data_IF_329494533846
#
_entry.id   IF_329494533846
#
_cell.length_a   1.000
_cell.length_b   1.000
_cell.length_c   1.000
_cell.angle_alpha   90.00
_cell.angle_beta   90.00
_cell.angle_gamma   90.00
#
_symmetry.space_group_name_H-M   'P 1'
#
loop_
_entity.id
_entity.type
_entity.pdbx_description
1 polymer ?
#
# COMPACT_ATOMS: atom_id res chain seq x y z
N UNK A 1 -16.52 -9.41 -10.72
CA UNK A 1 -15.19 -9.61 -10.89
C UNK A 1 -14.62 -10.81 -11.25
N UNK A 2 -13.74 -11.41 -12.67
CA UNK A 2 -13.68 -12.64 -12.67
C UNK A 2 -12.31 -12.76 -11.49
N UNK A 3 -12.53 -14.13 -11.32
CA UNK A 3 -12.03 -14.71 -9.48
C UNK A 3 -10.25 -15.04 -10.03
N UNK A 4 -10.00 -15.15 -11.56
CA UNK A 4 -8.97 -15.02 -11.67
C UNK A 4 -8.39 -14.00 -12.96
N UNK A 5 -6.91 -14.17 -13.19
CA UNK A 5 -6.38 -12.57 -13.88
C UNK A 5 -6.09 -13.92 -15.48
N UNK A 6 -5.59 -13.11 -16.24
CA UNK A 6 -5.02 -13.17 -17.54
C UNK A 6 -3.52 -12.90 -18.00
N UNK A 7 -3.13 -13.61 -18.89
CA UNK A 7 -2.21 -13.59 -19.34
C UNK A 7 -1.78 -12.81 -20.42
N UNK A 8 -2.90 -11.80 -21.19
CA UNK A 8 -3.43 -11.43 -22.25
C UNK A 8 -3.46 -9.88 -21.57
N UNK A 9 -3.59 -9.58 -20.18
CA UNK A 9 -4.04 -8.58 -19.54
C UNK A 9 -2.33 -7.66 -19.41
N UNK A 10 -1.17 -7.98 -19.59
CA UNK A 10 -0.14 -7.77 -19.52
C UNK A 10 0.53 -6.87 -20.99
N UNK A 11 -0.11 -5.92 -21.71
CA UNK A 11 -0.17 -5.53 -22.88
C UNK A 11 0.35 -3.90 -22.78
N UNK A 12 0.33 -3.32 -21.70
CA UNK A 12 1.01 -1.89 -21.80
C UNK A 12 2.07 -1.69 -20.54
N UNK A 13 2.76 -1.04 -21.24
CA UNK A 13 4.58 -0.61 -19.74
C UNK A 13 4.05 0.81 -19.56
N UNK A 14 3.90 1.00 -18.08
CA UNK A 14 4.70 2.52 -17.65
C UNK A 14 3.17 2.74 -17.73
N UNK A 15 1.98 2.68 -17.96
CA UNK A 15 0.83 3.02 -17.15
C UNK A 15 0.55 2.89 -15.70
N UNK A 16 -0.15 3.77 -15.43
CA UNK A 16 0.01 4.06 -13.74
C UNK A 16 -1.76 3.97 -12.77
N UNK A 17 -1.62 3.49 -12.33
CA UNK A 17 -2.89 3.52 -11.30
C UNK A 17 -2.61 3.43 -9.60
N UNK A 18 -3.43 4.82 -8.58
CA UNK A 18 -3.08 4.61 -7.56
C UNK A 18 -4.21 4.44 -6.83
N UNK A 19 -4.14 3.73 -5.13
CA UNK A 19 -5.36 3.38 -4.97
C UNK A 19 -4.47 4.24 -3.36
N UNK A 20 -5.56 5.32 -2.98
CA UNK A 20 -5.28 5.76 -1.42
C UNK A 20 -6.40 5.07 -0.65
N UNK A 21 -6.24 4.34 0.59
CA UNK A 21 -7.51 4.27 1.59
C UNK A 21 -7.30 5.36 2.79
N UNK A 22 -8.76 5.55 2.95
CA UNK A 22 -8.46 6.72 3.93
C UNK A 22 -9.62 6.26 4.98
N UNK A 23 -9.51 7.39 6.25
CA UNK A 23 -10.42 6.86 7.48
C UNK A 23 -11.42 8.37 7.34
N UNK A 24 -12.99 7.97 7.47
CA UNK A 24 -13.92 8.44 7.91
C UNK A 24 -13.82 9.33 9.16
N UNK A 25 -13.58 10.47 9.47
CA UNK A 25 -13.65 10.73 10.87
C UNK A 25 -14.85 12.22 11.00
N UNK A 26 -15.07 12.51 12.35
CA UNK A 26 -16.14 13.44 12.92
C UNK A 26 -15.03 14.84 12.91
N UNK A 27 -16.38 15.64 13.19
CA UNK A 27 -15.38 17.24 13.68
C UNK A 27 -14.26 17.05 14.59
N UNK A 28 -14.15 16.00 15.51
CA UNK A 28 -13.06 15.96 16.73
C UNK A 28 -11.85 14.91 15.96
N UNK A 29 -12.11 14.57 14.80
CA UNK A 29 -10.90 13.92 14.20
C UNK A 29 -11.41 12.45 14.34
N UNK A 30 -12.34 11.28 14.83
CA UNK A 30 -12.45 10.26 15.73
C UNK A 30 -13.28 9.47 14.37
N UNK A 31 -13.14 8.14 14.36
CA UNK A 31 -13.64 7.38 13.70
C UNK A 31 -14.63 7.05 13.00
N UNK A 32 -15.77 7.43 12.34
CA UNK A 32 -17.02 7.23 12.60
C UNK A 32 -17.26 6.22 11.51
N UNK A 33 -18.82 5.62 11.32
CA UNK A 33 -19.03 4.83 9.95
C UNK A 33 -19.93 5.80 8.93
N UNK A 34 -18.90 5.82 8.16
CA UNK A 34 -19.72 6.85 6.77
C UNK A 34 -19.78 6.32 4.87
N UNK A 35 -19.44 4.83 5.25
CA UNK A 35 -19.23 4.12 3.97
C UNK A 35 -21.36 4.35 3.76
N UNK A 36 -21.78 4.03 4.04
CA UNK A 36 -23.23 3.98 3.83
C UNK A 36 -24.13 5.44 2.96
N UNK A 37 -23.29 6.21 3.74
CA UNK A 37 -23.69 7.49 3.11
C UNK A 37 -22.52 8.25 1.93
N UNK A 38 -21.54 7.99 2.10
CA UNK A 38 -20.52 8.42 0.93
C UNK A 38 -20.46 7.41 0.18
N UNK A 39 -20.35 5.80 0.21
CA UNK A 39 -20.22 4.86 -1.30
C UNK A 39 -21.73 4.73 -1.25
N UNK A 40 -22.85 4.31 -0.56
CA UNK A 40 -24.25 3.94 -0.39
C UNK A 40 -25.24 4.75 -0.95
N UNK A 41 -24.79 5.80 -1.01
CA UNK A 41 -25.58 6.89 -0.72
C UNK A 41 -26.41 7.30 -1.75
N UNK A 42 -27.70 7.58 -1.89
CA UNK A 42 -28.56 7.79 -3.34
C UNK A 42 -28.21 8.84 -4.16
N UNK A 43 -26.81 9.56 -4.07
CA UNK A 43 -26.04 10.88 -4.31
C UNK A 43 -25.20 10.12 -5.46
N UNK A 44 -25.27 10.36 -6.83
CA UNK A 44 -23.45 9.98 -7.29
C UNK A 44 -22.23 10.69 -6.69
N UNK A 45 -21.36 9.71 -6.53
CA UNK A 45 -20.22 10.48 -6.24
C UNK A 45 -19.86 11.51 -7.26
N UNK A 46 -18.68 12.88 -7.17
CA UNK A 46 -18.59 13.91 -8.25
C UNK A 46 -18.14 13.24 -9.20
N UNK A 47 -17.60 13.08 -10.16
CA UNK A 47 -16.98 13.16 -11.26
C UNK A 47 -15.16 12.11 -10.82
N UNK A 48 -14.93 12.39 -10.73
CA UNK A 48 -13.49 12.17 -9.89
C UNK A 48 -13.53 11.10 -9.40
N UNK A 49 -14.41 11.09 -8.85
CA UNK A 49 -14.85 10.02 -7.42
C UNK A 49 -15.70 8.87 -8.07
N UNK A 50 -16.48 9.30 -9.64
CA UNK A 50 -17.48 7.68 -10.11
C UNK A 50 -17.12 7.02 -10.24
N UNK A 51 -17.44 5.75 -9.80
CA UNK A 51 -17.01 4.27 -10.26
C UNK A 51 -15.15 3.75 -9.82
N UNK A 52 -15.17 5.42 -8.55
CA UNK A 52 -13.83 4.83 -7.78
C UNK A 52 -13.65 5.01 -6.75
N UNK A 53 -14.89 5.37 -5.96
CA UNK A 53 -14.51 5.31 -4.79
C UNK A 53 -15.12 3.74 -3.93
N UNK A 54 -14.37 3.32 -3.52
CA UNK A 54 -15.54 1.87 -2.66
C UNK A 54 -14.95 2.19 -1.08
N UNK A 55 -15.01 1.20 -0.36
CA UNK A 55 -14.77 1.27 1.13
C UNK A 55 -14.34 -0.53 1.02
N UNK A 56 -13.75 -0.23 2.76
CA UNK A 56 -13.19 -1.32 3.27
C UNK A 56 -14.27 -2.29 3.95
N UNK A 57 -13.35 -3.35 4.85
CA UNK A 57 -14.49 -3.56 5.30
C UNK A 57 -14.79 -2.85 6.77
N UNK A 58 -14.35 -1.89 7.28
CA UNK A 58 -15.15 -1.46 8.19
C UNK A 58 -15.33 0.05 7.59
N UNK A 59 -16.35 0.25 8.15
CA UNK A 59 -17.14 1.20 7.53
C UNK A 59 -16.43 3.02 7.59
N UNK A 60 -15.95 2.49 8.75
CA UNK A 60 -14.80 4.23 8.82
C UNK A 60 -14.00 4.26 7.71
N UNK A 61 -13.69 3.00 6.86
CA UNK A 61 -12.34 3.05 6.25
C UNK A 61 -12.66 3.44 4.32
N UNK A 62 -12.41 3.81 3.75
CA UNK A 62 -12.91 4.53 2.09
C UNK A 62 -11.47 4.06 1.59
N UNK A 63 -11.87 3.92 0.40
CA UNK A 63 -10.63 3.94 -0.94
C UNK A 63 -10.97 4.54 -2.35
N UNK A 64 -10.23 5.16 -2.58
CA UNK A 64 -10.54 5.96 -3.53
C UNK A 64 -9.16 5.83 -4.86
N UNK A 65 -9.45 5.26 -6.06
CA UNK A 65 -8.48 5.10 -7.06
C UNK A 65 -8.69 6.46 -8.16
N UNK A 66 -7.13 6.51 -8.72
CA UNK A 66 -7.04 7.50 -9.67
C UNK A 66 -7.40 7.05 -11.32
N UNK A 67 -8.18 7.16 -12.32
CA UNK A 67 -8.40 7.04 -13.43
C UNK A 67 -7.00 6.54 -14.02
N UNK A 68 -7.18 5.61 -15.08
CA UNK A 68 -5.83 5.38 -15.59
C UNK A 68 -4.80 6.11 -16.14
N UNK A 69 -3.77 6.62 -15.40
CA UNK A 69 -2.90 7.58 -16.05
C UNK A 69 -2.18 6.90 -17.07
N UNK A 70 -1.93 7.79 -18.21
CA UNK A 70 -1.08 7.44 -19.48
C UNK A 70 0.33 8.05 -19.46
N UNK A 71 0.88 8.83 -18.36
CA UNK A 71 1.94 8.96 -18.22
C UNK A 71 2.38 9.57 -16.52
N UNK A 72 3.55 9.19 -15.90
CA UNK A 72 3.30 10.09 -14.25
C UNK A 72 3.82 11.29 -14.35
N UNK A 73 3.47 12.12 -15.71
CA UNK A 73 4.08 13.39 -15.81
C UNK A 73 2.30 14.12 -15.17
N UNK A 74 1.20 13.12 -15.26
CA UNK A 74 -0.13 13.58 -14.72
C UNK A 74 -0.96 12.84 -14.00
N UNK A 75 0.43 12.52 -12.83
CA UNK A 75 -0.18 12.06 -11.68
C UNK A 75 -0.58 12.70 -10.74
N UNK A 76 0.31 13.31 -10.66
CA UNK A 76 0.02 14.68 -9.64
C UNK A 76 -1.42 14.97 -9.72
N UNK A 77 -1.48 15.92 -11.02
CA UNK A 77 -2.96 16.59 -11.11
C UNK A 77 -4.01 15.50 -10.81
N UNK A 78 -4.10 14.30 -11.22
CA UNK A 78 -5.32 13.00 -10.79
C UNK A 78 -5.47 13.03 -9.41
N UNK A 79 -4.35 12.67 -8.82
CA UNK A 79 -4.35 12.53 -7.13
C UNK A 79 -5.01 13.82 -6.45
N UNK A 80 -4.16 15.08 -6.97
CA UNK A 80 -4.93 16.09 -6.40
C UNK A 80 -6.40 16.01 -6.99
N UNK A 81 -6.88 15.94 -7.57
CA UNK A 81 -8.68 16.00 -8.42
C UNK A 81 -9.13 15.11 -7.25
N UNK A 82 -8.69 13.99 -7.08
CA UNK A 82 -9.43 12.71 -6.56
C UNK A 82 -9.76 13.25 -5.14
N UNK A 83 -8.17 14.25 -4.54
CA UNK A 83 -8.97 14.31 -3.02
C UNK A 83 -9.12 14.98 -2.59
N UNK A 84 -9.17 16.45 -3.83
CA UNK A 84 -10.13 17.11 -3.29
C UNK A 84 -11.23 17.24 -3.19
N UNK A 85 -12.10 16.22 -4.25
CA UNK A 85 -13.29 15.79 -4.80
C UNK A 85 -13.90 14.99 -3.64
N UNK A 86 -12.60 13.97 -2.59
CA UNK A 86 -13.21 13.18 -1.92
C UNK A 86 -13.44 13.83 -0.59
N UNK A 87 -12.56 15.34 -0.42
CA UNK A 87 -12.73 16.33 0.97
C UNK A 87 -14.20 16.81 1.08
N UNK A 88 -14.36 17.53 -0.48
CA UNK A 88 -15.44 18.18 -0.32
C UNK A 88 -16.51 17.36 -0.41
N UNK A 89 -16.14 16.14 -1.15
CA UNK A 89 -17.63 15.07 -1.17
C UNK A 89 -18.42 15.15 0.33
N UNK A 90 -17.03 14.51 1.35
CA UNK A 90 -17.32 13.87 2.60
C UNK A 90 -17.52 15.20 3.58
N UNK A 91 -17.55 16.82 3.43
CA UNK A 91 -17.83 17.88 3.88
C UNK A 91 -19.41 18.14 3.85
N UNK A 92 -20.00 17.89 2.23
CA UNK A 92 -21.31 18.17 2.07
C UNK A 92 -21.89 17.33 2.80
N UNK A 93 -21.87 16.05 3.30
CA UNK A 93 -21.92 15.35 4.43
C UNK A 93 -22.16 14.93 5.75
N UNK A 94 -21.16 16.25 6.11
CA UNK A 94 -20.68 16.40 7.77
C UNK A 94 -19.91 15.56 8.05
N UNK A 95 -18.50 14.74 7.34
CA UNK A 95 -17.77 14.12 7.63
C UNK A 95 -16.72 14.75 7.40
N UNK A 96 -15.42 14.52 8.14
CA UNK A 96 -13.87 14.57 7.41
C UNK A 96 -13.40 13.73 7.21
N UNK A 97 -12.16 13.87 7.12
CA UNK A 97 -10.89 12.25 5.86
C UNK A 97 -9.84 12.75 6.83
N UNK A 98 -9.43 11.29 7.17
CA UNK A 98 -7.85 11.54 8.07
C UNK A 98 -7.14 10.22 7.26
N UNK A 99 -5.61 10.69 6.95
CA UNK A 99 -5.18 9.76 6.43
C UNK A 99 -3.53 9.19 7.08
N UNK A 100 -3.52 7.72 7.67
CA UNK A 100 -2.24 7.21 8.10
C UNK A 100 -2.79 6.11 8.07
N UNK A 101 -1.24 5.26 8.08
CA UNK A 101 -1.34 3.67 8.02
C UNK A 101 -2.40 3.29 9.02
N UNK A 102 -2.23 3.41 10.22
CA UNK A 102 -3.56 2.88 11.24
C UNK A 102 -4.04 4.51 12.12
N UNK A 103 -5.44 4.72 12.28
CA UNK A 103 -5.89 6.00 13.19
C UNK A 103 -5.53 5.60 14.59
N UNK A 104 -4.95 6.35 15.01
CA UNK A 104 -4.05 6.33 16.07
C UNK A 104 -4.96 5.99 17.47
N UNK A 105 -6.79 6.64 17.44
CA UNK A 105 -7.55 6.13 18.61
C UNK A 105 -8.22 5.04 18.21
N UNK A 106 -8.15 4.62 16.44
CA UNK A 106 -9.50 3.80 16.16
C UNK A 106 -9.42 2.85 17.65
N UNK A 107 -10.60 1.94 18.16
CA UNK A 107 -10.48 0.61 18.45
C UNK A 107 -11.53 -0.19 17.63
N UNK A 108 -10.85 -1.17 17.22
CA UNK A 108 -11.50 -1.83 16.35
C UNK A 108 -13.07 -2.72 16.94
N UNK A 109 -12.96 -2.81 18.23
CA UNK A 109 -14.05 -3.74 18.39
C UNK A 109 -15.38 -3.05 18.99
N UNK A 110 -15.23 -1.32 18.85
CA UNK A 110 -16.20 -0.81 19.26
C UNK A 110 -16.47 0.24 17.20
N UNK A 111 -16.12 -0.55 16.43
CA UNK A 111 -16.43 0.20 15.13
C UNK A 111 -17.16 -0.82 14.22
N UNK A 112 -18.11 -0.52 13.20
CA UNK A 112 -18.76 -1.65 12.54
C UNK A 112 -18.12 -2.12 11.13
N UNK A 113 -18.26 -3.16 11.07
CA UNK A 113 -17.86 -3.76 9.75
C UNK A 113 -19.37 -3.42 8.78
N UNK A 114 -18.53 -3.63 7.45
CA UNK A 114 -19.28 -3.17 6.07
C UNK A 114 -20.17 -5.02 5.99
N UNK A 115 -21.64 -4.73 5.67
CA UNK A 115 -22.41 -5.98 5.82
C UNK A 115 -22.73 -6.67 4.19
N UNK A 116 -21.94 -6.31 3.38
CA UNK A 116 -21.56 -7.22 1.64
C UNK A 116 -20.92 -8.72 1.66
N UNK A 117 -21.83 -9.60 1.23
CA UNK A 117 -21.68 -10.93 1.21
C UNK A 117 -19.69 -11.27 1.29
N UNK A 118 -18.61 -10.64 0.51
CA UNK A 118 -17.26 -10.65 0.62
C UNK A 118 -16.88 -10.70 1.64
N UNK A 119 -17.55 -9.16 2.27
CA UNK A 119 -16.89 -9.19 4.09
C UNK A 119 -17.27 -10.23 4.92
N UNK A 120 -18.21 -10.92 4.56
CA UNK A 120 -18.75 -11.63 5.80
C UNK A 120 -18.27 -13.12 5.69
N UNK A 121 -18.20 -13.36 4.01
CA UNK A 121 -17.42 -14.86 3.96
C UNK A 121 -15.81 -14.42 4.31
N UNK A 122 -14.61 -13.35 4.48
CA UNK A 122 -13.98 -13.24 4.89
C UNK A 122 -13.83 -13.32 6.66
N UNK A 123 -14.79 -12.63 7.31
CA UNK A 123 -14.81 -12.87 8.67
C UNK A 123 -15.16 -13.96 9.32
N UNK A 124 -15.60 -15.02 8.53
CA UNK A 124 -16.50 -16.41 8.75
C UNK A 124 -14.85 -17.04 8.27
N UNK A 125 -14.28 -16.99 7.68
CA UNK A 125 -13.55 -17.68 6.98
C UNK A 125 -11.79 -16.80 7.74
N UNK A 126 -11.63 -16.25 7.60
CA UNK A 126 -10.21 -15.48 8.39
C UNK A 126 -10.39 -15.07 10.30
N UNK A 127 -11.80 -14.76 10.76
CA UNK A 127 -12.06 -14.77 12.21
C UNK A 127 -10.78 -13.39 12.63
N UNK A 128 -10.35 -13.62 13.97
CA UNK A 128 -9.71 -13.00 14.90
C UNK A 128 -9.05 -11.77 14.05
N UNK A 129 -7.98 -11.97 13.31
CA UNK A 129 -7.37 -11.63 12.35
C UNK A 129 -8.24 -10.35 11.43
N UNK A 130 -9.39 -10.69 11.03
CA UNK A 130 -10.18 -9.87 9.99
C UNK A 130 -10.44 -8.71 10.70
N UNK A 131 -10.83 -9.50 11.68
CA UNK A 131 -11.98 -8.26 13.19
C UNK A 131 -11.20 -7.61 13.24
N UNK A 132 -9.74 -7.38 13.28
CA UNK A 132 -9.12 -6.17 13.88
C UNK A 132 -8.10 -5.29 12.54
N UNK A 133 -8.69 -5.69 11.36
CA UNK A 133 -7.77 -4.93 10.39
C UNK A 133 -8.11 -3.38 9.83
N UNK A 134 -7.68 -2.83 10.29
CA UNK A 134 -7.95 -0.95 10.63
C UNK A 134 -7.13 -0.25 9.70
N UNK A 135 -5.99 -1.48 8.75
CA UNK A 135 -5.20 -0.60 8.00
C UNK A 135 -5.33 0.18 7.05
N UNK A 136 -4.81 1.46 6.53
CA UNK A 136 -5.05 2.47 5.36
C UNK A 136 -3.53 2.33 4.50
N UNK A 137 -3.71 1.82 3.28
CA UNK A 137 -2.24 2.18 2.82
C UNK A 137 -2.68 2.70 1.67
N UNK A 138 -1.15 2.44 0.78
CA UNK A 138 -1.10 3.65 -0.50
C UNK A 138 -0.29 2.44 -1.35
N UNK A 139 -1.44 1.92 -2.85
CA UNK A 139 -0.95 1.22 -3.77
C UNK A 139 -0.94 1.59 -4.83
N UNK A 140 0.24 1.62 -5.32
CA UNK A 140 0.78 1.80 -6.55
C UNK A 140 0.94 0.33 -8.10
N UNK A 141 0.14 0.89 -9.11
CA UNK A 141 -0.03 -0.22 -9.80
C UNK A 141 0.45 0.53 -11.17
N UNK A 142 1.51 -0.02 -11.52
CA UNK A 142 2.28 0.08 -12.84
C UNK A 142 2.41 -0.68 -14.20
N UNK A 143 2.12 -0.52 -14.83
CA UNK A 143 1.33 -1.22 -16.53
C UNK A 143 2.89 -1.54 -17.01
N UNK A 144 2.48 -3.57 -17.07
CA UNK A 144 4.04 -4.34 -17.64
C UNK A 144 3.34 -4.94 -18.71
N UNK A 145 4.25 -4.77 -20.10
CA UNK A 145 3.83 -5.41 -21.40
C UNK A 145 4.32 -6.84 -21.51
N UNK A 146 4.30 -7.03 -20.81
CA UNK A 146 4.79 -8.50 -20.81
C UNK A 146 4.75 -9.66 -19.12
N UNK A 147 4.18 -10.77 -19.05
CA UNK A 147 3.94 -11.31 -17.79
C UNK A 147 4.89 -12.39 -17.24
N UNK A 148 5.90 -12.46 -17.75
CA UNK A 148 6.92 -13.04 -17.06
C UNK A 148 7.75 -12.09 -16.78
N UNK A 149 8.20 -10.92 -17.63
CA UNK A 149 8.13 -9.76 -16.96
C UNK A 149 8.21 -8.98 -15.91
N UNK A 150 6.46 -8.72 -15.73
CA UNK A 150 6.10 -9.08 -14.28
C UNK A 150 6.20 -9.31 -12.96
N UNK A 151 6.48 -10.64 -12.94
CA UNK A 151 7.15 -11.66 -12.56
C UNK A 151 8.30 -11.32 -12.02
N UNK A 152 9.22 -11.30 -12.74
CA UNK A 152 10.50 -10.79 -12.94
C UNK A 152 10.67 -9.78 -11.71
N UNK A 153 10.04 -8.21 -12.43
CA UNK A 153 10.09 -6.98 -11.64
C UNK A 153 9.89 -7.53 -10.06
N UNK A 154 8.62 -7.77 -10.18
CA UNK A 154 7.66 -8.27 -8.56
C UNK A 154 9.01 -9.36 -7.79
N UNK A 155 9.52 -10.29 -8.37
CA UNK A 155 10.53 -10.67 -7.90
C UNK A 155 11.97 -9.62 -7.24
N UNK A 156 12.33 -8.50 -7.98
CA UNK A 156 13.14 -7.68 -7.48
C UNK A 156 12.83 -6.65 -6.51
N UNK A 157 11.70 -6.27 -6.69
CA UNK A 157 11.01 -5.13 -5.96
C UNK A 157 10.88 -5.88 -3.91
N UNK A 158 11.13 -7.15 -4.14
CA UNK A 158 11.14 -7.80 -3.09
C UNK A 158 12.34 -6.99 -2.02
N UNK A 159 13.73 -7.09 -2.45
CA UNK A 159 14.64 -6.15 -2.07
C UNK A 159 14.11 -4.76 -1.82
N UNK A 160 13.19 -4.39 -2.53
CA UNK A 160 13.31 -2.81 -2.53
C UNK A 160 11.81 -2.68 -1.66
N UNK A 161 11.04 -3.07 -0.91
CA UNK A 161 9.69 -2.92 -0.40
C UNK A 161 10.26 -2.77 0.94
N UNK A 162 11.33 -3.32 1.45
CA UNK A 162 11.23 -3.16 2.90
C UNK A 162 11.89 -1.62 2.91
N UNK A 163 12.83 -1.30 2.42
CA UNK A 163 13.38 0.47 2.77
C UNK A 163 12.05 1.30 2.23
N UNK A 164 11.20 1.12 0.81
CA UNK A 164 9.87 1.95 1.03
C UNK A 164 8.86 1.36 2.55
N UNK A 165 8.73 0.61 3.10
CA UNK A 165 8.12 1.15 4.19
C UNK A 165 8.77 1.82 5.36
N UNK A 166 10.37 1.66 5.75
CA UNK A 166 10.57 2.68 6.30
C UNK A 166 10.33 3.67 6.41
N UNK A 167 10.53 4.34 5.03
CA UNK A 167 10.35 5.86 4.01
C UNK A 167 8.66 6.06 4.07
N UNK A 168 8.13 5.23 4.29
CA UNK A 168 6.61 5.71 4.02
C UNK A 168 5.95 5.47 5.87
N UNK A 169 6.83 4.69 6.91
CA UNK A 169 6.02 4.48 8.30
C UNK A 169 5.34 5.77 8.60
N UNK A 170 4.28 5.13 8.88
CA UNK A 170 3.07 6.49 9.37
C UNK A 170 1.93 6.13 10.38
N UNK A 171 2.31 4.91 11.07
CA UNK A 171 1.32 4.38 11.88
C UNK A 171 1.87 3.99 13.29
N UNK A 172 2.58 4.63 14.21
CA UNK A 172 3.15 4.31 15.52
C UNK A 172 2.30 3.59 16.56
N UNK A 173 1.07 4.60 16.40
CA UNK A 173 0.09 4.15 17.25
C UNK A 173 -1.16 3.03 16.90
N UNK A 174 -1.60 2.31 18.02
CA UNK A 174 -3.21 1.59 17.45
C UNK A 174 -3.68 1.34 18.60
N UNK A 175 -4.65 1.59 18.90
CA UNK A 175 -5.83 1.70 19.87
C UNK A 175 -5.77 2.58 21.46
N UNK A 176 -4.62 3.64 20.79
CA UNK A 176 -4.59 5.03 21.57
C UNK A 176 -3.10 4.53 22.19
N UNK A 177 -1.98 3.23 22.01
CA UNK A 177 -1.17 2.79 22.88
C UNK A 177 0.04 3.17 21.66
N UNK A 178 1.00 3.75 21.98
CA UNK A 178 2.42 3.68 21.01
C UNK A 178 2.91 2.31 21.05
N UNK A 179 2.75 1.96 20.10
CA UNK A 179 3.54 0.61 19.85
C UNK A 179 4.74 -0.04 19.58
N UNK A 180 5.47 0.89 19.71
CA UNK A 180 6.84 0.72 19.68
C UNK A 180 7.46 0.46 18.46
N UNK A 181 6.24 0.93 17.08
CA UNK A 181 6.48 0.41 15.75
C UNK A 181 6.73 1.22 14.72
N UNK A 182 7.69 1.99 13.80
CA UNK A 182 7.48 2.86 12.77
C UNK A 182 6.12 2.66 12.28
N UNK A 183 5.76 1.70 11.62
CA UNK A 183 4.64 1.26 10.81
C UNK A 183 4.02 -0.23 11.52
N UNK A 184 2.96 0.22 12.59
CA UNK A 184 1.87 -0.85 12.79
C UNK A 184 1.43 -1.05 12.61
N UNK A 185 0.68 -0.83 11.22
CA UNK A 185 -0.18 -1.35 10.34
C UNK A 185 0.28 -2.47 9.10
N UNK A 186 1.91 -2.44 9.18
CA UNK A 186 2.56 -3.69 8.45
C UNK A 186 2.48 -5.04 9.38
N UNK A 187 2.34 -4.81 10.56
CA UNK A 187 2.32 -5.81 11.30
C UNK A 187 1.01 -6.31 11.57
N UNK A 188 0.01 -5.52 12.02
CA UNK A 188 -1.38 -6.20 11.77
C UNK A 188 -1.97 -6.31 10.38
N UNK A 189 -1.61 -6.03 9.47
CA UNK A 189 -1.83 -6.44 8.03
C UNK A 189 -1.66 -7.91 7.99
N UNK A 190 -0.16 -8.56 8.45
CA UNK A 190 0.82 -9.24 8.53
C UNK A 190 0.08 -10.68 9.30
N UNK A 191 -1.14 -10.74 10.04
CA UNK A 191 -1.83 -11.40 10.69
C UNK A 191 -2.63 -11.93 9.65
N UNK A 192 -3.39 -11.63 8.80
CA UNK A 192 -4.00 -12.03 7.50
C UNK A 192 -3.42 -13.09 6.59
N UNK A 193 -4.08 -14.11 6.72
CA UNK A 193 -3.46 -15.33 5.74
C UNK A 193 -2.79 -14.79 4.21
N UNK A 194 -2.13 -15.33 3.20
CA UNK A 194 -1.78 -14.75 2.29
C UNK A 194 -1.35 -13.36 2.22
N UNK A 195 -1.02 -12.82 2.88
CA UNK A 195 -0.16 -11.48 3.25
C UNK A 195 1.21 -11.27 3.28
N UNK A 196 1.88 -10.57 3.17
CA UNK A 196 3.27 -9.89 3.41
C UNK A 196 4.10 -10.10 2.02
N UNK A 197 5.42 -10.60 2.66
CA UNK A 197 6.41 -10.75 1.54
C UNK A 197 6.64 -12.44 0.94
N UNK A 198 6.68 -11.56 -0.53
CA UNK A 198 6.26 -12.94 -1.83
C UNK A 198 7.17 -13.98 -1.44
N UNK A 199 6.99 -15.01 -1.87
CA UNK A 199 7.91 -16.39 -2.36
C UNK A 199 8.52 -15.95 -3.44
N UNK A 200 10.01 -15.96 -3.64
CA UNK A 200 9.87 -16.24 -5.64
C UNK A 200 8.88 -16.73 -6.11
N UNK A 201 8.73 -16.03 -7.32
CA UNK A 201 7.99 -17.03 -8.36
C UNK A 201 9.46 -16.69 -9.52
N UNK A 202 8.87 -18.04 -10.30
CA UNK A 202 10.01 -18.45 -11.68
C UNK A 202 9.62 -17.93 -12.55
N UNK A 203 8.26 -18.06 -13.05
CA UNK A 203 7.72 -17.24 -14.30
C UNK A 203 6.38 -16.99 -14.54
N UNK A 204 5.78 -16.93 -14.90
CA UNK A 204 4.12 -16.15 -14.78
C UNK A 204 3.31 -17.58 -14.80
N UNK A 205 3.43 -18.38 -15.82
CA UNK A 205 2.93 -19.89 -15.26
C UNK A 205 2.93 -20.40 -14.13
N UNK A 206 4.26 -20.01 -13.16
CA UNK A 206 4.59 -21.01 -11.72
C UNK A 206 3.50 -19.58 -10.84
N UNK A 207 2.80 -18.63 -10.87
CA UNK A 207 2.65 -17.81 -10.40
C UNK A 207 0.81 -17.73 -10.78
N UNK A 208 0.73 -17.67 -11.85
CA UNK A 208 -0.84 -18.53 -12.21
C UNK A 208 -0.95 -19.68 -11.59
N UNK A 209 -0.21 -20.51 -11.71
CA UNK A 209 -0.35 -22.31 -11.45
C UNK A 209 -0.92 -21.53 -9.16
N UNK A 210 -0.23 -21.21 -8.97
CA UNK A 210 -0.33 -21.14 -7.41
C UNK A 210 -1.71 -20.04 -7.15
N UNK A 211 -1.53 -18.75 -8.00
CA UNK A 211 -3.08 -18.08 -7.52
C UNK A 211 -4.11 -19.25 -7.95
N UNK A 212 -4.50 -19.54 -8.70
CA UNK A 212 -5.28 -20.55 -9.56
C UNK A 212 -5.83 -21.87 -8.60
N UNK A 213 -4.77 -22.41 -7.82
CA UNK A 213 -4.68 -23.19 -6.74
C UNK A 213 -5.19 -22.55 -5.51
N UNK A 214 -4.88 -21.48 -4.86
CA UNK A 214 -5.78 -20.55 -3.73
C UNK A 214 -7.22 -20.16 -4.25
N UNK A 215 -7.20 -20.16 -5.05
CA UNK A 215 -9.12 -20.21 -5.64
C UNK A 215 -9.75 -21.31 -5.32
N UNK A 216 -9.18 -22.72 -6.73
CA UNK A 216 -9.91 -23.27 -6.31
C UNK A 216 -10.04 -24.29 -5.35
N UNK A 217 -9.09 -24.37 -4.18
CA UNK A 217 -8.85 -25.11 -2.96
C UNK A 217 -9.61 -24.23 -1.74
N UNK A 218 -10.42 -22.89 -2.30
CA UNK A 218 -11.06 -22.41 -1.50
C UNK A 218 -10.46 -21.48 -0.09
N UNK A 219 -8.74 -21.49 -0.59
CA UNK A 219 -7.72 -20.68 0.26
C UNK A 219 -8.22 -19.36 0.36
N UNK A 220 -9.12 -18.22 -1.03
CA UNK A 220 -9.07 -17.40 -1.51
C UNK A 220 -10.09 -17.38 -2.09
N UNK A 221 -11.17 -16.33 -2.14
CA UNK A 221 -12.17 -16.21 -2.51
C UNK A 221 -12.09 -16.03 -4.59
N UNK A 222 -10.80 -14.80 -4.18
CA UNK A 222 -10.42 -14.25 -5.62
C UNK A 222 -9.02 -14.02 -5.43
N UNK A 223 -8.16 -13.40 -6.67
CA UNK A 223 -7.18 -13.24 -6.95
C UNK A 223 -6.76 -12.07 -5.88
N UNK A 224 -7.96 -11.16 -5.39
CA UNK A 224 -7.64 -9.96 -4.57
C UNK A 224 -6.81 -10.02 -3.00
N UNK A 225 -7.46 -11.19 -2.72
CA UNK A 225 -7.09 -11.41 -1.58
C UNK A 225 -5.43 -12.37 -1.13
N UNK A 226 -4.40 -12.44 -2.12
CA UNK A 226 -3.03 -12.50 -2.40
C UNK A 226 -3.13 -11.31 -1.89
N UNK A 227 -2.86 -10.96 -0.66
CA UNK A 227 -2.22 -9.35 -0.25
C UNK A 227 -0.71 -9.64 0.10
N UNK A 228 -0.08 -9.74 -1.07
CA UNK A 228 1.60 -9.79 -0.79
C UNK A 228 1.80 -8.20 -0.75
N UNK A 229 2.92 -7.78 -0.46
CA UNK A 229 3.47 -6.19 -0.21
C UNK A 229 4.11 -5.61 -1.60
N UNK A 230 4.41 -7.05 -2.86
CA UNK A 230 4.57 -6.58 -3.95
C UNK A 230 3.77 -7.82 -4.60
N UNK A 231 3.01 -7.94 -6.34
CA UNK A 231 2.67 -9.07 -6.70
C UNK A 231 2.28 -8.17 -8.19
N UNK A 232 2.35 -9.11 -9.43
CA UNK A 232 2.42 -9.27 -10.31
C UNK A 232 0.40 -9.00 -9.95
N UNK A 233 -0.63 -7.89 -10.73
CA UNK A 233 -1.52 -8.23 -10.82
C UNK A 233 -2.07 -8.60 -11.73
N UNK A 234 -2.87 -9.69 -11.87
CA UNK A 234 -3.07 -11.00 -13.29
C UNK A 234 -4.14 -10.26 -14.16
N UNK A 235 -5.25 -9.57 -13.00
CA UNK A 235 -6.65 -8.73 -13.56
C UNK A 235 -6.08 -7.19 -14.68
N UNK A 236 -5.20 -6.91 -13.86
CA UNK A 236 -4.93 -5.41 -14.67
C UNK A 236 -3.59 -5.02 -15.47
N UNK A 237 -2.63 -6.13 -15.35
CA UNK A 237 -1.72 -6.77 -16.54
C UNK A 237 -0.65 -5.80 -15.95
N UNK A 238 -0.70 -5.38 -14.50
CA UNK A 238 0.29 -4.40 -13.59
C UNK A 238 1.56 -5.18 -12.50
N UNK A 239 2.21 -5.07 -12.19
CA UNK A 239 3.38 -4.82 -10.97
C UNK A 239 2.56 -3.65 -10.31
N UNK A 240 2.23 -4.60 -8.75
CA UNK A 240 1.61 -3.80 -7.85
C UNK A 240 2.21 -3.66 -6.64
N UNK A 241 2.90 -2.40 -6.37
CA UNK A 241 3.21 -2.37 -4.71
C UNK A 241 2.41 -1.69 -3.83
N UNK A 242 2.54 -2.36 -2.51
CA UNK A 242 1.23 -2.66 -1.47
C UNK A 242 1.73 -1.96 -0.16
N UNK A 243 2.95 -1.98 -0.08
CA UNK A 243 3.69 -1.78 1.48
C UNK A 243 4.15 -0.75 1.83
N UNK A 244 3.40 1.07 1.11
CA UNK A 244 3.23 1.98 1.62
C UNK A 244 1.52 2.32 2.62
N UNK A 245 2.25 2.79 4.01
CA UNK A 245 1.59 3.25 4.66
C UNK A 245 0.50 4.46 4.41
N UNK A 246 -0.46 4.76 4.37
CA UNK A 246 -1.38 6.05 3.70
C UNK A 246 -1.04 7.19 4.51
N UNK A 247 -0.37 8.04 3.28
CA UNK A 247 -0.21 9.17 3.67
C UNK A 247 -1.14 10.96 3.83
N UNK A 248 -1.14 11.60 4.56
CA UNK A 248 -2.09 13.18 4.56
C UNK A 248 -0.74 13.74 3.71
N UNK A 249 -0.12 13.96 3.23
CA UNK A 249 0.45 14.95 2.38
C UNK A 249 0.68 13.98 0.99
N UNK A 250 -0.18 14.63 0.13
CA UNK A 250 0.00 14.45 -1.41
C UNK A 250 1.70 14.80 -1.52
N UNK A 251 2.45 15.23 -1.64
CA UNK A 251 3.38 15.20 -1.68
C UNK A 251 4.78 14.06 -1.87
N UNK A 252 4.13 13.32 -0.67
CA UNK A 252 4.62 12.15 0.20
C UNK A 252 4.47 10.74 -1.04
N UNK A 253 3.03 11.01 -1.30
CA UNK A 253 2.39 10.27 -2.49
C UNK A 253 2.87 10.04 -3.64
N UNK A 254 2.57 11.57 -4.31
CA UNK A 254 3.64 12.10 -5.24
C UNK A 254 5.32 11.34 -5.41
N UNK A 255 5.57 11.31 -4.67
CA UNK A 255 7.73 10.90 -4.29
C UNK A 255 7.47 8.89 -4.74
N UNK A 256 6.28 8.70 -3.57
CA UNK A 256 6.05 7.39 -4.06
C UNK A 256 5.46 6.72 -5.24
N UNK A 257 4.50 7.47 -5.81
CA UNK A 257 4.47 7.03 -7.17
C UNK A 257 5.33 7.52 -8.44
N UNK A 258 6.15 8.47 -8.09
CA UNK A 258 7.35 9.04 -9.09
C UNK A 258 8.34 7.44 -9.34
N UNK A 259 9.07 7.45 -7.70
CA UNK A 259 9.88 6.78 -7.48
C UNK A 259 9.60 4.99 -8.03
N UNK A 260 8.47 4.69 -7.87
CA UNK A 260 8.01 3.24 -7.87
C UNK A 260 7.53 3.22 -9.27
N UNK A 261 7.42 3.69 -10.11
CA UNK A 261 7.16 3.92 -11.44
C UNK A 261 8.55 3.93 -12.06
N UNK A 262 9.58 4.48 -11.85
CA UNK A 262 10.77 4.81 -12.42
C UNK A 262 11.31 3.27 -11.99
N UNK A 263 11.18 2.70 -10.65
CA UNK A 263 12.00 1.63 -10.57
C UNK A 263 11.39 0.62 -11.17
N UNK A 264 9.94 0.56 -11.50
CA UNK A 264 9.89 -0.83 -12.23
C UNK A 264 10.08 -0.46 -13.78
N UNK A 265 10.13 0.80 -14.51
CA UNK A 265 10.63 0.94 -15.43
C UNK A 265 11.98 0.77 -15.98
N UNK A 266 13.14 0.78 -15.26
CA UNK A 266 14.38 0.61 -15.03
C UNK A 266 14.51 -1.34 -15.41
N UNK A 267 13.75 -1.93 -14.12
CA UNK A 267 13.73 -3.20 -14.04
C UNK A 267 13.13 -3.52 -15.46
N UNK A 268 12.40 -3.31 -16.26
CA UNK A 268 11.45 -3.61 -17.52
C UNK A 268 12.80 -3.42 -18.16
N UNK A 269 13.35 -2.12 -18.41
CA UNK A 269 15.04 -2.20 -19.59
C UNK A 269 15.49 -3.13 -19.15
N UNK A 270 16.09 -3.71 -17.75
CA UNK A 270 17.09 -4.24 -17.66
C UNK A 270 16.31 -5.96 -17.91
N UNK A 271 15.30 -6.46 -17.62
CA UNK A 271 14.85 -7.41 -18.01
C UNK A 271 14.65 -7.53 -20.40
N UNK A 272 14.56 -6.24 -20.74
CA UNK A 272 14.58 -7.14 -21.83
C UNK A 272 16.27 -6.92 -22.53
N UNK A 273 16.71 -6.44 -21.55
CA UNK A 273 18.56 -6.27 -22.12
C UNK A 273 19.25 -7.37 -21.95
N UNK A 274 18.18 -8.96 -21.12
CA UNK A 274 18.25 -10.20 -20.85
C UNK A 274 19.12 -10.51 -19.44
N UNK A 275 18.55 -9.75 -18.39
CA UNK A 275 19.01 -9.76 -16.96
C UNK A 275 17.86 -10.86 -16.74
N UNK A 276 18.11 -11.78 -15.82
CA UNK A 276 17.22 -13.17 -16.06
C UNK A 276 17.19 -13.97 -13.87
N UNK A 277 18.57 -13.49 -13.66
CA UNK A 277 18.69 -14.29 -12.24
C UNK A 277 18.35 -12.72 -11.58
N UNK A 278 17.20 -12.91 -10.71
CA UNK A 278 16.90 -12.02 -9.55
C UNK A 278 18.12 -12.19 -8.46
N UNK A 279 17.90 -11.00 -8.07
CA UNK A 279 18.97 -10.68 -7.13
C UNK A 279 18.78 -10.89 -5.69
N UNK A 280 19.87 -11.80 -5.15
CA UNK A 280 20.27 -12.01 -4.11
C UNK A 280 19.34 -13.79 -4.35
N UNK A 281 19.42 -14.19 -5.23
CA UNK A 281 19.23 -15.36 -5.97
C UNK A 281 20.10 -16.66 -5.00
N UNK A 282 19.48 -17.13 -4.23
CA UNK A 282 20.17 -18.35 -3.52
C UNK A 282 20.14 -17.96 -1.61
N UNK A 283 19.43 -16.80 -1.67
CA UNK A 283 19.36 -16.50 -0.19
C UNK A 283 17.63 -17.31 -0.09
N UNK A 284 17.40 -17.10 1.40
CA UNK A 284 16.38 -17.57 1.97
C UNK A 284 15.29 -16.43 1.98
N UNK A 285 13.85 -16.16 1.98
CA UNK A 285 13.29 -15.22 1.96
C UNK A 285 13.19 -14.74 3.20
N UNK A 286 13.29 -15.19 4.12
CA UNK A 286 13.63 -15.06 5.95
C UNK A 286 14.21 -13.84 6.12
N UNK A 287 15.23 -13.40 5.03
CA UNK A 287 16.05 -12.21 5.31
C UNK A 287 15.12 -11.34 4.79
N UNK A 288 14.22 -11.20 3.97
CA UNK A 288 13.69 -10.39 3.18
C UNK A 288 12.71 -10.09 4.93
N UNK A 289 12.21 -11.12 5.27
CA UNK A 289 11.33 -11.03 6.27
C UNK A 289 12.09 -10.52 7.66
N UNK A 290 12.92 -10.66 7.74
CA UNK A 290 13.99 -9.79 8.39
C UNK A 290 13.81 -8.26 8.34
N UNK A 291 14.36 -8.35 7.02
CA UNK A 291 14.51 -6.55 6.35
C UNK A 291 12.92 -6.23 6.68
N UNK A 292 11.92 -6.60 6.25
CA UNK A 292 10.84 -6.10 6.59
C UNK A 292 10.14 -5.66 8.19
N UNK A 293 11.26 -6.74 8.71
CA UNK A 293 10.58 -6.58 10.26
C UNK A 293 11.45 -5.18 10.89
N UNK A 294 12.75 -4.77 10.20
CA UNK A 294 13.53 -3.72 10.64
C UNK A 294 12.86 -2.56 9.76
N UNK A 295 12.44 -2.05 8.66
CA UNK A 295 11.27 -1.09 8.11
C UNK A 295 10.39 -1.27 9.07
N UNK A 296 9.41 -1.81 9.52
CA UNK A 296 8.60 -1.41 10.52
C UNK A 296 9.12 -1.61 11.53
N UNK A 297 10.15 -1.52 12.20
CA UNK A 297 10.35 -1.37 13.90
C UNK A 297 10.81 0.05 13.97
N UNK A 298 11.85 0.05 13.13
CA UNK A 298 13.09 1.72 12.93
C UNK A 298 12.82 2.43 11.81
N UNK A 299 12.01 2.30 11.22
CA UNK A 299 11.36 3.48 10.27
C UNK A 299 12.88 4.02 9.64
N UNK A 300 13.20 5.53 9.83
CA UNK A 300 13.96 5.91 9.13
C UNK A 300 15.44 5.48 9.49
N UNK A 301 15.46 5.03 10.62
CA UNK A 301 16.58 4.27 11.29
C UNK A 301 17.35 3.02 11.07
N UNK A 302 15.80 1.97 10.29
CA UNK A 302 16.16 1.17 9.91
C UNK A 302 17.96 0.85 9.16
N UNK A 303 18.16 -0.59 9.63
CA UNK A 303 19.21 -1.13 8.74
C UNK A 303 19.14 -2.07 7.87
N UNK A 304 19.69 -2.66 7.08
CA UNK A 304 19.08 -4.14 6.53
C UNK A 304 20.34 -4.93 5.74
N UNK A 305 19.67 -6.28 5.74
CA UNK A 305 21.12 -7.04 4.88
C UNK A 305 21.03 -6.77 3.74
N UNK A 306 21.80 -6.47 3.39
CA UNK A 306 22.37 -6.19 2.04
C UNK A 306 21.96 -7.80 0.68
N UNK A 307 21.86 -7.38 -0.18
CA UNK A 307 21.58 -8.87 -1.18
C UNK A 307 22.92 -9.77 -1.45
N UNK A 308 24.19 -9.01 -0.76
CA UNK A 308 24.88 -10.62 -0.55
C UNK A 308 24.77 -11.84 0.45
N UNK A 309 23.85 -11.00 1.38
CA UNK A 309 23.20 -11.82 2.46
C UNK A 309 24.27 -12.06 3.82
N UNK A 310 25.41 -10.93 3.56
CA UNK A 310 26.34 -11.15 4.42
C UNK A 310 26.93 -9.81 5.42
N UNK A 311 26.80 -8.88 4.74
CA UNK A 311 26.49 -7.10 5.15
C UNK A 311 25.29 -6.55 5.16
N UNK A 312 25.27 -5.62 5.73
CA UNK A 312 23.98 -4.67 6.13
C UNK A 312 24.00 -3.12 5.28
N UNK A 313 23.05 -2.54 4.98
CA UNK A 313 23.17 -1.43 4.08
C UNK A 313 22.11 -0.13 5.16
N UNK A 314 22.55 1.06 5.67
CA UNK A 314 21.55 1.62 6.32
C UNK A 314 20.34 1.98 5.10
N UNK A 315 19.64 2.81 5.68
CA UNK A 315 18.00 3.32 4.63
C UNK A 315 18.94 4.26 3.51
N UNK A 316 19.17 5.16 4.50
CA UNK A 316 20.02 6.17 3.82
C UNK A 316 20.80 5.99 2.11
N UNK A 317 21.53 5.00 2.56
CA UNK A 317 22.28 4.41 1.78
C UNK A 317 21.81 3.33 0.24
N UNK A 318 20.76 2.21 1.37
CA UNK A 318 19.66 2.30 0.46
C UNK A 318 19.10 2.74 -0.26
N UNK A 319 18.48 3.86 -0.41
CA UNK A 319 17.19 4.47 -0.77
C UNK A 319 18.84 5.72 -1.94
N UNK A 320 19.98 6.03 -1.89
CA UNK A 320 20.75 6.75 -2.58
C UNK A 320 20.84 5.75 -3.92
N UNK A 321 21.23 3.99 -3.15
CA UNK A 321 21.27 3.19 -4.77
C UNK A 321 20.24 3.20 -5.15
N UNK A 322 19.53 3.41 -4.95
CA UNK A 322 18.08 3.03 -5.80
C UNK A 322 17.85 4.50 -6.59
N UNK A 323 18.34 5.41 -6.39
CA UNK A 323 18.11 6.23 -6.36
C UNK A 323 19.50 6.93 -7.52
N UNK A 324 20.60 6.36 -7.78
CA UNK A 324 21.21 6.61 -8.61
C UNK A 324 21.26 5.28 -9.64
N UNK A 325 20.35 4.51 -9.64
CA UNK A 325 19.89 3.05 -10.31
C UNK A 325 19.00 3.90 -11.15
N UNK A 326 18.38 4.32 -10.81
CA UNK A 326 16.67 5.02 -11.31
C UNK A 326 17.21 6.37 -12.00
N UNK A 327 17.50 6.80 -11.70
CA UNK A 327 18.37 8.44 -11.99
C UNK A 327 17.43 9.45 -11.55
N UNK A 328 16.78 9.18 -10.73
CA UNK A 328 15.14 9.94 -10.20
C UNK A 328 15.68 9.95 -8.58
N UNK A 329 15.34 10.90 -8.07
CA UNK A 329 15.92 11.63 -6.84
C UNK A 329 14.35 11.65 -5.54
N UNK A 330 13.22 11.43 -6.17
CA UNK A 330 11.70 11.15 -5.68
C UNK A 330 11.49 10.48 -4.27
N UNK A 331 12.08 9.61 -4.43
CA UNK A 331 12.69 8.83 -3.01
C UNK A 331 13.23 9.34 -1.90
N UNK A 332 14.40 9.85 -2.34
CA UNK A 332 15.42 10.81 -1.60
C UNK A 332 14.99 11.83 -0.95
N UNK A 333 13.99 12.68 -1.75
CA UNK A 333 12.94 13.58 -1.06
C UNK A 333 12.50 13.22 0.47
N UNK A 334 12.41 11.83 0.36
CA UNK A 334 11.65 11.51 1.71
C UNK A 334 12.17 11.99 2.92
N UNK A 335 13.79 11.27 2.57
CA UNK A 335 15.08 11.23 3.56
C UNK A 335 14.89 12.30 4.03
N UNK A 336 14.91 13.61 3.52
CA UNK A 336 15.35 14.59 4.29
C UNK A 336 14.04 15.35 4.93
N UNK A 337 12.81 14.48 5.27
CA UNK A 337 11.74 14.85 6.11
C UNK A 337 11.50 14.32 7.10
N UNK A 338 11.11 14.84 8.01
CA UNK A 338 10.70 14.22 9.57
C UNK A 338 10.24 12.68 9.33
N UNK A 339 10.28 11.48 9.74
CA UNK A 339 9.53 10.40 9.23
C UNK A 339 8.14 10.79 9.80
N UNK A 340 7.06 9.93 8.84
CA UNK A 340 5.63 9.86 9.64
C UNK A 340 5.40 9.74 10.90
N UNK A 341 6.21 8.29 11.72
CA UNK A 341 6.28 8.15 12.98
C UNK A 341 6.60 8.78 13.77
N UNK A 342 7.47 9.64 13.49
CA UNK A 342 8.40 10.45 14.73
C UNK A 342 7.29 11.55 14.42
N UNK A 343 7.07 12.48 13.42
CA UNK A 343 5.97 13.61 13.39
C UNK A 343 4.67 13.44 14.37
N UNK A 344 4.06 11.93 13.82
CA UNK A 344 3.08 11.81 14.88
C UNK A 344 3.17 11.42 16.34
N UNK A 345 4.44 10.96 16.38
CA UNK A 345 4.96 11.12 18.16
C UNK A 345 5.61 12.12 18.51
N UNK A 346 5.97 13.25 17.86
CA UNK A 346 6.18 14.69 18.54
C UNK A 346 4.86 15.41 18.80
N UNK A 347 3.96 15.01 17.92
CA UNK A 347 2.62 15.95 17.89
C UNK A 347 1.57 15.69 18.84
N UNK A 348 1.74 14.42 18.98
CA UNK A 348 1.12 13.85 20.40
C UNK A 348 2.09 13.95 22.01
N UNK A 349 3.18 14.73 21.64
CA UNK A 349 3.82 14.60 22.90
C UNK A 349 3.30 15.98 23.37
N UNK A 350 3.30 16.91 22.65
CA UNK A 350 3.68 18.30 22.38
C UNK A 350 2.34 18.27 22.76
N UNK A 351 1.14 18.43 22.06
CA UNK A 351 -0.20 18.68 21.62
C UNK A 351 -1.45 17.79 22.32
N UNK A 352 -0.98 16.38 22.38
CA UNK A 352 -1.88 15.60 22.90
C UNK A 352 -2.72 14.91 21.54
N UNK A 353 -3.30 13.91 21.56
CA UNK A 353 -4.28 13.13 20.97
C UNK A 353 -5.16 14.25 19.96
N UNK A 354 -5.89 15.33 20.13
CA UNK A 354 -6.75 16.01 19.33
C UNK A 354 -5.47 16.90 18.62
N UNK A 355 -4.38 17.19 19.23
CA UNK A 355 -3.41 18.02 17.61
C UNK A 355 -3.40 16.47 17.54
N UNK A 356 -2.46 15.78 17.37
CA UNK A 356 -2.43 14.49 16.62
C UNK A 356 -3.38 14.26 15.54
N UNK A 357 -4.62 13.97 15.55
CA UNK A 357 -6.77 13.69 14.84
C UNK A 357 -6.13 15.18 14.00
N UNK A 358 -6.18 15.89 14.48
CA UNK A 358 -5.90 17.01 13.72
C UNK A 358 -4.83 17.24 12.31
N UNK A 359 -3.34 16.90 12.74
CA UNK A 359 -2.79 16.41 11.80
C UNK A 359 -2.51 15.54 11.19
N UNK A 360 -3.35 15.10 10.76
CA UNK A 360 -3.72 13.49 9.97
C UNK A 360 -5.05 14.09 9.11
N UNK A 361 -5.77 15.28 9.47
CA UNK A 361 -6.99 15.70 8.22
C UNK A 361 -6.34 15.82 6.81
N UNK A 362 -7.38 16.05 5.58
CA UNK A 362 -7.15 16.46 4.96
C UNK A 362 -7.05 17.51 4.28
#
# INVERSE_FOLDING_TARGET
>A
MEELGSRANFDRMGTLGVEEEFYVVDDDGMPVSGTKELVYGDDEPPAPLADRLDHELFQFTIETQTPLIESVGAAEDHLLAVREALVDYADTRGYRIAAAGLHPEARWRELDHAEKPRYRSQLERIQYPQHRNTTAGLHVHVGVDDPDKAVWIANELRWEVPPMLALSANSPFWNGFDTGLASARSKIFENLPNTGMPTRFEDYDSYERFERRMVEQGSIDDRGELWYDVRPHTGHGTVEVRTPDAQADPAVVRAFVEGIHALVVDLAERYEDGEREPLGAGLRRELLDENKWRAMRHGHEATFVDRDGESTIGLAEAVERTCDRIGDDALATLLDRESGSERQRRIHENGGSEALRESLLL
#
